data_IF_637035394887
#
_entry.id   IF_637035394887
#
_cell.length_a   1.000
_cell.length_b   1.000
_cell.length_c   1.000
_cell.angle_alpha   90.00
_cell.angle_beta   90.00
_cell.angle_gamma   90.00
#
_symmetry.space_group_name_H-M   'P 1'
#
loop_
_entity.id
_entity.type
_entity.pdbx_description
1 polymer ?
#
# COMPACT_ATOMS: atom_id res chain seq x y z
N UNK A 1 -32.92 -17.76 -24.98
CA UNK A 1 -31.48 -16.73 -24.36
C UNK A 1 -32.65 -15.56 -24.28
N UNK A 2 -31.71 -14.75 -22.79
CA UNK A 2 -32.80 -13.59 -22.38
C UNK A 2 -32.47 -12.38 -23.49
N UNK A 3 -33.38 -12.33 -24.17
CA UNK A 3 -33.66 -11.12 -25.52
C UNK A 3 -32.90 -9.96 -24.24
N UNK A 4 -33.56 -9.47 -23.38
CA UNK A 4 -33.09 -8.24 -22.59
C UNK A 4 -31.82 -8.21 -22.14
N UNK A 5 -30.50 -9.49 -22.38
CA UNK A 5 -29.31 -9.13 -22.04
C UNK A 5 -28.71 -8.92 -23.46
N UNK A 6 -29.07 -9.04 -24.98
CA UNK A 6 -28.43 -9.11 -25.73
C UNK A 6 -28.91 -7.44 -26.14
N UNK A 7 -30.44 -7.15 -26.08
CA UNK A 7 -30.61 -5.59 -26.23
C UNK A 7 -29.87 -4.68 -25.48
N UNK A 8 -29.43 -4.89 -24.34
CA UNK A 8 -28.47 -4.04 -23.31
C UNK A 8 -27.07 -4.33 -24.12
N UNK A 9 -26.72 -5.49 -24.07
CA UNK A 9 -25.28 -5.40 -24.72
C UNK A 9 -24.82 -4.48 -25.73
N UNK A 10 -25.90 -4.53 -26.84
CA UNK A 10 -25.88 -4.16 -28.36
C UNK A 10 -26.04 -2.76 -28.21
N UNK A 11 -26.84 -2.06 -26.99
CA UNK A 11 -26.63 -0.35 -26.66
C UNK A 11 -25.05 -0.17 -26.33
N UNK A 12 -24.76 -1.37 -25.02
CA UNK A 12 -23.41 -0.63 -25.04
C UNK A 12 -22.04 -0.91 -25.97
N UNK A 13 -22.58 -1.60 -26.89
CA UNK A 13 -21.52 -1.67 -28.00
C UNK A 13 -21.19 -0.56 -28.97
N UNK A 14 -22.85 -0.52 -29.29
CA UNK A 14 -22.91 1.28 -29.87
C UNK A 14 -22.65 2.50 -29.54
N UNK A 15 -22.00 2.25 -27.86
CA UNK A 15 -21.82 3.80 -26.90
C UNK A 15 -20.03 3.40 -27.15
N UNK A 16 -19.80 2.61 -27.92
CA UNK A 16 -18.20 2.44 -27.67
C UNK A 16 -17.47 2.64 -28.96
N UNK A 17 -16.01 3.57 -28.58
CA UNK A 17 -15.77 4.48 -30.03
C UNK A 17 -15.35 3.53 -30.87
N UNK A 18 -14.34 2.16 -30.37
CA UNK A 18 -14.10 1.62 -31.65
C UNK A 18 -14.71 -0.02 -31.16
N UNK A 19 -15.38 -0.49 -31.67
CA UNK A 19 -16.02 -1.71 -31.75
C UNK A 19 -15.56 -2.66 -32.91
N UNK A 20 -15.04 -3.96 -31.86
CA UNK A 20 -14.40 -4.94 -32.40
C UNK A 20 -14.85 -5.09 -33.97
N UNK A 21 -14.49 -5.89 -34.84
CA UNK A 21 -15.38 -6.37 -36.31
C UNK A 21 -16.27 -7.46 -35.68
N UNK A 22 -15.95 -8.56 -35.17
CA UNK A 22 -17.31 -9.48 -34.61
C UNK A 22 -18.45 -8.85 -33.67
N UNK A 23 -18.15 -7.66 -33.55
CA UNK A 23 -19.59 -6.80 -32.67
C UNK A 23 -20.02 -5.89 -33.46
N UNK A 24 -19.37 -5.39 -34.66
CA UNK A 24 -20.38 -4.74 -35.48
C UNK A 24 -20.49 -5.69 -36.69
N UNK A 25 -20.76 -7.06 -36.71
CA UNK A 25 -21.35 -7.91 -37.12
C UNK A 25 -22.09 -8.40 -36.55
N UNK A 26 -22.15 -8.44 -35.28
CA UNK A 26 -23.36 -8.78 -33.90
C UNK A 26 -24.48 -7.47 -34.23
N UNK A 27 -24.06 -6.52 -34.05
CA UNK A 27 -24.77 -5.07 -34.43
C UNK A 27 -25.51 -5.30 -35.80
N UNK A 28 -24.79 -5.71 -36.71
CA UNK A 28 -25.31 -6.00 -38.45
C UNK A 28 -26.69 -6.74 -38.43
N UNK A 29 -25.74 -8.32 -37.33
CA UNK A 29 -27.23 -9.46 -37.91
C UNK A 29 -28.38 -9.38 -36.82
N UNK A 30 -28.21 -7.94 -36.03
CA UNK A 30 -29.43 -7.42 -34.73
C UNK A 30 -30.11 -6.82 -35.35
N UNK A 31 -29.70 -5.86 -36.11
CA UNK A 31 -30.90 -5.19 -36.72
C UNK A 31 -31.51 -5.64 -38.14
N UNK A 32 -31.01 -7.00 -38.67
CA UNK A 32 -31.38 -7.33 -39.49
C UNK A 32 -32.73 -7.97 -39.12
N UNK A 33 -34.08 -7.79 -39.92
CA UNK A 33 -34.97 -8.68 -39.37
C UNK A 33 -35.30 -9.74 -40.01
N UNK A 34 -34.75 -10.47 -41.28
CA UNK A 34 -35.06 -11.09 -42.31
C UNK A 34 -33.67 -11.99 -42.04
N UNK A 35 -33.36 -12.56 -40.87
CA UNK A 35 -32.16 -13.04 -40.98
C UNK A 35 -32.27 -14.86 -41.58
N UNK A 36 -31.49 -15.25 -42.49
CA UNK A 36 -30.68 -16.89 -43.08
C UNK A 36 -30.77 -17.47 -41.92
N UNK A 37 -31.23 -18.91 -42.09
CA UNK A 37 -30.90 -19.87 -41.47
C UNK A 37 -29.55 -19.77 -40.91
N UNK A 38 -28.28 -19.61 -41.56
CA UNK A 38 -26.90 -19.51 -41.72
C UNK A 38 -27.03 -18.54 -40.70
N UNK A 39 -27.00 -17.06 -41.17
CA UNK A 39 -26.96 -15.89 -40.33
C UNK A 39 -27.65 -15.82 -39.15
N UNK A 40 -28.94 -16.37 -38.90
CA UNK A 40 -28.99 -16.72 -37.24
C UNK A 40 -28.49 -17.79 -36.18
N UNK A 41 -27.96 -18.56 -36.84
CA UNK A 41 -26.58 -19.31 -36.60
C UNK A 41 -25.38 -18.91 -36.45
N UNK A 42 -24.61 -17.58 -36.88
CA UNK A 42 -23.51 -17.03 -36.79
C UNK A 42 -24.09 -15.98 -35.55
N UNK A 43 -25.44 -15.85 -35.74
CA UNK A 43 -25.33 -14.53 -34.72
C UNK A 43 -25.90 -15.45 -33.34
N UNK A 44 -26.32 -16.48 -33.05
CA UNK A 44 -26.20 -16.98 -31.71
C UNK A 44 -25.03 -17.55 -31.12
N UNK A 45 -23.98 -17.87 -32.30
CA UNK A 45 -22.74 -17.87 -32.18
C UNK A 45 -22.04 -16.83 -31.30
N UNK A 46 -21.83 -15.93 -31.98
CA UNK A 46 -21.48 -14.60 -31.65
C UNK A 46 -21.71 -13.79 -29.83
N UNK A 47 -23.21 -14.23 -29.95
CA UNK A 47 -24.32 -13.81 -28.50
C UNK A 47 -23.15 -15.19 -27.53
N UNK A 48 -22.89 -16.09 -27.95
CA UNK A 48 -22.29 -16.92 -26.79
C UNK A 48 -20.74 -16.72 -26.69
N UNK A 49 -20.05 -16.02 -27.71
CA UNK A 49 -18.67 -15.76 -27.44
C UNK A 49 -18.64 -14.41 -26.78
N UNK A 50 -19.28 -13.43 -26.69
CA UNK A 50 -20.01 -12.29 -26.09
C UNK A 50 -19.87 -12.52 -24.70
N UNK A 51 -20.83 -13.33 -24.69
CA UNK A 51 -21.33 -14.00 -23.22
C UNK A 51 -20.21 -13.77 -22.08
N UNK A 52 -19.46 -15.05 -22.87
CA UNK A 52 -18.14 -15.74 -22.21
C UNK A 52 -17.25 -14.70 -21.77
N UNK A 53 -16.64 -13.64 -22.96
CA UNK A 53 -15.91 -13.02 -22.84
C UNK A 53 -15.97 -11.86 -21.69
N UNK A 54 -17.77 -11.79 -21.87
CA UNK A 54 -18.04 -10.50 -20.07
C UNK A 54 -17.96 -11.39 -19.05
N UNK A 55 -18.31 -12.73 -19.40
CA UNK A 55 -17.88 -13.54 -17.77
C UNK A 55 -16.07 -13.95 -17.78
N UNK A 56 -14.78 -14.00 -18.89
CA UNK A 56 -13.81 -14.09 -18.14
C UNK A 56 -13.50 -12.61 -17.95
N UNK A 57 -13.99 -11.33 -18.48
CA UNK A 57 -13.72 -9.58 -18.16
C UNK A 57 -14.15 -9.97 -16.59
N UNK A 58 -15.26 -9.81 -16.02
CA UNK A 58 -15.80 -10.21 -15.20
C UNK A 58 -14.93 -10.68 -13.55
N UNK A 59 -14.51 -12.08 -14.35
CA UNK A 59 -13.81 -13.17 -13.63
C UNK A 59 -12.33 -12.60 -13.33
N UNK A 60 -11.71 -11.89 -14.18
CA UNK A 60 -10.54 -10.73 -14.06
C UNK A 60 -10.56 -9.85 -13.18
N UNK A 61 -11.67 -8.97 -13.29
CA UNK A 61 -11.81 -8.22 -12.45
C UNK A 61 -11.78 -8.79 -10.81
N UNK A 62 -12.79 -9.40 -10.69
CA UNK A 62 -12.96 -9.94 -9.06
C UNK A 62 -11.50 -10.69 -9.01
N UNK A 63 -10.49 -11.03 -8.90
CA UNK A 63 -9.64 -11.75 -9.26
C UNK A 63 -8.51 -10.39 -8.86
N UNK A 64 -8.45 -9.49 -9.93
CA UNK A 64 -7.87 -8.49 -9.56
C UNK A 64 -7.96 -7.32 -8.13
N UNK A 65 -9.33 -7.51 -8.28
CA UNK A 65 -9.79 -6.88 -6.66
C UNK A 65 -9.67 -7.95 -5.49
N UNK A 66 -9.35 -8.83 -5.52
CA UNK A 66 -9.17 -9.60 -4.19
C UNK A 66 -7.99 -9.54 -4.04
N UNK A 67 -6.97 -10.05 -4.84
CA UNK A 67 -6.02 -9.70 -4.88
C UNK A 67 -4.65 -8.07 -4.32
N UNK A 68 -5.71 -7.09 -5.16
CA UNK A 68 -5.33 -6.02 -4.54
C UNK A 68 -5.71 -5.90 -3.11
N UNK A 69 -7.08 -6.04 -2.28
CA UNK A 69 -7.24 -6.12 -1.29
C UNK A 69 -6.16 -7.42 -0.09
N UNK A 70 -5.55 -8.11 -0.73
CA UNK A 70 -4.81 -8.68 -0.14
C UNK A 70 -3.32 -8.20 0.24
N UNK A 71 -3.03 -7.46 -1.37
CA UNK A 71 -1.65 -6.91 -1.05
C UNK A 71 -1.78 -5.26 0.24
N UNK A 72 -2.99 -5.05 -0.18
CA UNK A 72 -3.11 -3.61 0.80
C UNK A 72 -3.62 -4.26 2.52
N UNK A 73 -3.23 -5.63 2.95
CA UNK A 73 -3.64 -6.17 4.70
C UNK A 73 -1.89 -6.00 4.60
N UNK A 74 -1.04 -6.78 3.70
CA UNK A 74 0.36 -7.58 4.08
C UNK A 74 0.82 -6.11 4.22
N UNK A 75 0.43 -4.97 3.75
CA UNK A 75 1.28 -3.76 3.38
C UNK A 75 1.19 -2.93 4.64
N UNK A 76 -0.02 -2.91 5.22
CA UNK A 76 -0.18 -2.24 6.53
C UNK A 76 0.46 -3.10 7.83
N UNK A 77 0.40 -3.71 8.01
CA UNK A 77 1.03 -4.73 8.89
C UNK A 77 2.64 -4.72 8.81
N UNK A 78 3.08 -4.21 7.80
CA UNK A 78 4.76 -4.01 7.48
C UNK A 78 4.91 -2.57 7.62
N UNK A 79 3.76 -1.55 6.96
CA UNK A 79 3.60 -0.36 7.20
C UNK A 79 3.86 0.15 8.65
N UNK A 80 2.95 -0.61 9.86
CA UNK A 80 3.12 -0.45 11.09
C UNK A 80 3.86 -0.67 11.92
N UNK A 81 4.78 -1.91 11.40
CA UNK A 81 6.36 -2.60 12.36
C UNK A 81 7.07 -1.51 11.90
N UNK A 82 7.16 -1.10 10.67
CA UNK A 82 8.16 -0.24 10.01
C UNK A 82 8.06 1.66 10.88
N UNK A 83 6.73 1.93 11.06
CA UNK A 83 6.79 3.14 11.77
C UNK A 83 7.16 3.14 13.29
N UNK A 84 6.46 1.99 14.08
CA UNK A 84 6.81 1.61 15.37
C UNK A 84 8.38 1.68 15.40
N UNK A 85 9.19 0.79 14.47
CA UNK A 85 10.38 1.37 14.71
C UNK A 85 11.01 2.24 14.30
N UNK A 86 10.60 2.87 13.20
CA UNK A 86 10.97 4.67 13.49
C UNK A 86 10.58 5.47 14.50
N UNK A 87 9.72 5.58 15.29
CA UNK A 87 9.35 6.08 16.31
C UNK A 87 10.77 5.79 17.82
N UNK A 88 11.09 4.40 17.24
CA UNK A 88 11.75 4.22 18.65
C UNK A 88 13.09 4.68 18.06
N UNK A 89 13.04 3.98 16.94
CA UNK A 89 14.75 5.05 16.31
C UNK A 89 15.10 6.73 16.77
N UNK A 90 13.79 7.53 16.67
CA UNK A 90 13.14 8.52 17.12
C UNK A 90 13.28 8.97 18.39
N UNK A 91 12.83 8.33 19.02
CA UNK A 91 13.11 8.50 20.59
C UNK A 91 14.50 8.07 20.95
N UNK A 92 15.16 7.10 20.65
CA UNK A 92 16.84 6.64 20.50
C UNK A 92 17.91 8.13 20.36
N UNK A 93 17.41 9.05 18.95
CA UNK A 93 18.21 9.76 18.57
C UNK A 93 17.88 10.92 19.80
N UNK A 94 16.31 11.07 19.92
CA UNK A 94 15.76 11.95 20.95
C UNK A 94 16.94 12.23 22.81
N UNK A 95 17.19 10.60 22.71
CA UNK A 95 18.10 10.68 23.87
C UNK A 95 19.36 11.39 24.11
N UNK A 96 20.07 11.04 22.60
CA UNK A 96 21.19 11.75 22.33
C UNK A 96 21.45 13.29 22.13
N UNK A 97 20.09 13.78 21.86
CA UNK A 97 19.81 15.06 21.88
C UNK A 97 19.65 15.89 23.15
N UNK A 98 19.42 15.11 24.07
CA UNK A 98 19.00 15.23 25.82
C UNK A 98 20.22 15.20 26.54
N UNK A 99 21.41 14.23 25.87
CA UNK A 99 22.55 13.81 26.62
C UNK A 99 23.71 15.25 26.12
N UNK A 100 23.32 15.92 25.20
CA UNK A 100 23.68 17.08 24.56
C UNK A 100 25.20 16.55 23.56
N UNK A 101 24.44 15.40 22.96
CA UNK A 101 25.59 14.79 21.97
C UNK A 101 25.31 15.17 20.49
N UNK A 102 24.27 16.00 20.13
CA UNK A 102 23.27 15.93 18.65
C UNK A 102 22.75 17.29 19.06
N UNK A 103 23.11 18.68 18.43
CA UNK A 103 22.33 19.65 17.80
C UNK A 103 21.26 19.58 17.58
N UNK A 104 20.35 19.81 18.31
CA UNK A 104 18.64 19.87 18.76
C UNK A 104 18.37 20.53 17.46
N UNK A 105 19.02 21.68 16.57
CA UNK A 105 18.18 22.23 15.54
C UNK A 105 18.55 21.70 14.02
N UNK A 106 20.21 21.68 14.16
CA UNK A 106 20.83 21.03 12.84
C UNK A 106 20.53 19.44 12.65
N UNK A 107 20.48 18.74 13.91
CA UNK A 107 20.32 17.39 14.14
C UNK A 107 22.00 16.58 13.67
N UNK A 108 22.81 17.38 13.82
CA UNK A 108 24.01 16.55 13.56
C UNK A 108 24.83 16.40 14.81
N UNK A 109 26.03 15.50 15.26
CA UNK A 109 26.64 15.21 15.92
C UNK A 109 27.29 16.38 16.87
N UNK A 110 27.60 16.88 18.02
CA UNK A 110 28.35 17.87 18.25
C UNK A 110 30.09 17.73 18.05
N UNK A 111 30.61 15.96 18.26
CA UNK A 111 31.73 15.44 17.87
C UNK A 111 31.62 14.69 16.63
N UNK A 112 32.46 14.50 16.21
CA UNK A 112 32.99 13.69 15.04
C UNK A 112 32.18 12.34 15.03
N UNK A 113 31.93 12.10 14.01
CA UNK A 113 30.83 10.72 14.00
C UNK A 113 31.58 9.41 14.55
N UNK A 114 33.15 9.08 13.90
CA UNK A 114 34.01 8.36 14.50
C UNK A 114 33.97 8.44 16.21
N UNK A 115 34.25 9.68 16.58
CA UNK A 115 34.40 9.29 17.94
C UNK A 115 33.26 9.19 18.76
N UNK A 116 32.06 9.99 18.34
CA UNK A 116 30.68 9.00 19.30
C UNK A 116 30.97 8.03 19.29
N UNK A 117 30.50 7.62 17.99
CA UNK A 117 30.73 5.86 17.45
C UNK A 117 31.20 5.20 18.40
N UNK A 118 32.69 5.49 18.59
CA UNK A 118 33.60 4.67 19.27
C UNK A 118 33.55 5.50 21.03
N UNK A 119 32.94 6.08 21.41
CA UNK A 119 32.62 6.16 22.58
C UNK A 119 31.34 5.61 23.15
N UNK A 120 30.27 5.20 22.08
CA UNK A 120 29.37 4.77 22.19
C UNK A 120 29.43 2.86 22.61
N UNK A 121 30.44 2.58 21.50
CA UNK A 121 30.57 0.77 21.58
C UNK A 121 31.66 1.12 22.82
N UNK A 122 32.53 1.70 23.46
CA UNK A 122 33.24 1.15 24.50
C UNK A 122 32.05 1.58 25.30
N UNK A 123 31.48 2.35 25.58
CA UNK A 123 30.04 2.25 26.72
C UNK A 123 29.39 0.75 26.33
N UNK A 124 28.62 0.99 24.93
CA UNK A 124 28.09 -0.79 25.23
C UNK A 124 29.12 -2.06 25.35
N UNK A 125 30.17 -1.89 25.17
CA UNK A 125 30.76 -3.38 25.75
C UNK A 125 31.47 -3.17 27.10
N UNK A 126 31.09 -1.84 27.84
CA UNK A 126 31.74 -2.24 29.48
C UNK A 126 30.63 -2.64 30.08
N UNK A 127 31.86 -3.84 31.28
CA UNK A 127 31.07 -4.23 32.97
C UNK A 127 30.85 -2.89 33.03
N UNK A 128 28.98 -2.72 33.42
CA UNK A 128 28.75 -2.11 34.30
C UNK A 128 27.70 -2.98 35.04
N UNK A 129 28.19 -2.79 36.78
CA UNK A 129 27.52 -3.23 37.41
C UNK A 129 25.99 -2.56 38.17
N UNK A 130 25.83 -3.04 38.46
CA UNK A 130 23.69 -2.59 39.00
C UNK A 130 24.05 -1.26 39.47
N UNK A 131 24.97 -0.69 40.62
CA UNK A 131 24.58 0.66 41.48
C UNK A 131 25.16 1.38 40.00
N UNK A 132 25.98 1.31 39.65
CA UNK A 132 26.20 2.32 38.33
C UNK A 132 25.08 2.51 37.42
N UNK A 133 24.54 1.42 37.10
CA UNK A 133 23.43 1.54 36.55
C UNK A 133 22.03 1.94 36.78
N UNK A 134 21.94 1.87 38.64
CA UNK A 134 20.80 2.65 38.63
C UNK A 134 21.34 4.16 39.37
N UNK A 135 22.50 5.01 39.33
CA UNK A 135 22.74 6.11 39.38
C UNK A 135 22.73 6.30 37.91
N UNK A 136 22.74 5.76 36.89
CA UNK A 136 22.97 6.54 35.33
C UNK A 136 20.84 6.33 35.18
N UNK A 137 20.29 5.85 35.50
CA UNK A 137 18.89 5.63 35.34
C UNK A 137 18.27 6.82 36.23
N UNK A 138 18.81 7.08 37.49
CA UNK A 138 18.79 8.10 37.92
C UNK A 138 18.64 9.71 37.48
N UNK A 139 20.07 9.81 36.90
CA UNK A 139 20.48 11.05 36.04
C UNK A 139 19.62 11.30 35.10
N UNK A 140 19.50 10.07 34.30
CA UNK A 140 18.27 9.77 33.18
C UNK A 140 17.14 10.35 33.41
N UNK A 141 16.42 9.68 34.34
CA UNK A 141 15.57 9.82 34.48
C UNK A 141 15.22 11.86 34.82
N UNK A 142 15.72 12.31 35.93
CA UNK A 142 16.11 13.69 36.26
C UNK A 142 16.19 14.53 34.64
N UNK A 143 16.60 14.38 33.60
CA UNK A 143 17.24 14.93 32.82
C UNK A 143 15.98 15.19 30.90
N UNK A 144 14.96 13.52 31.86
CA UNK A 144 13.31 13.77 30.83
C UNK A 144 12.49 14.63 31.48
N UNK A 145 12.29 14.73 32.82
CA UNK A 145 11.37 15.33 33.64
C UNK A 145 11.86 16.66 33.36
N UNK A 146 13.05 17.23 33.83
CA UNK A 146 12.99 18.55 33.05
C UNK A 146 12.82 18.93 32.14
N UNK A 147 12.91 18.58 30.60
CA UNK A 147 12.49 18.65 29.53
C UNK A 147 11.31 18.77 29.41
N UNK A 148 10.66 17.90 30.19
CA UNK A 148 8.96 17.28 30.47
C UNK A 148 7.93 18.43 30.93
N UNK A 149 8.68 19.56 31.66
CA UNK A 149 8.69 20.71 32.22
C UNK A 149 8.69 22.31 31.34
N UNK A 150 10.09 21.89 30.96
CA UNK A 150 9.70 23.20 30.04
C UNK A 150 8.69 23.13 28.56
N UNK A 151 8.58 22.21 28.60
CA UNK A 151 7.78 21.98 27.45
C UNK A 151 6.01 22.65 27.93
N UNK A 152 5.59 22.68 29.20
CA UNK A 152 4.49 22.96 29.73
C UNK A 152 3.92 23.97 29.87
N UNK A 153 5.16 24.96 29.95
CA UNK A 153 5.15 26.23 30.67
C UNK A 153 4.97 26.78 28.98
#
# INVERSE_FOLDING_TARGET
>A
MSQKWIDSHIIKIRQMEKPSTEQRILILLYDKNDRTPKEERNFRALVRSEKAQEAVRYAKEKASKAKSKSAKIIKREREEKDKERTHELIQSAGLLILAGLVDSKTGKPIWDKGELLGALASMAGAEINDAKRQAWKAKGNALIDAKGNQKKE
#
